data_IF_695328117458
#
_entry.id   IF_695328117458
#
_cell.length_a   1.000
_cell.length_b   1.000
_cell.length_c   1.000
_cell.angle_alpha   90.00
_cell.angle_beta   90.00
_cell.angle_gamma   90.00
#
_symmetry.space_group_name_H-M   'P 1'
#
loop_
_entity.id
_entity.type
_entity.pdbx_description
1 polymer ?
#
# COMPACT_ATOMS: atom_id res chain seq x y z
N UNK A 1 12.95 -75.30 63.54
CA UNK A 1 12.31 -76.73 62.38
C UNK A 1 11.97 -75.49 61.42
N UNK A 2 12.48 -75.10 60.01
CA UNK A 2 12.66 -75.76 59.04
C UNK A 2 11.60 -75.12 57.77
N UNK A 3 11.95 -74.28 57.07
CA UNK A 3 11.92 -74.74 55.30
C UNK A 3 11.21 -74.12 54.56
N UNK A 4 10.72 -73.27 53.96
CA UNK A 4 11.67 -73.27 52.61
C UNK A 4 11.47 -72.14 51.88
N UNK A 5 12.03 -71.77 51.00
CA UNK A 5 12.14 -70.61 49.78
C UNK A 5 11.43 -72.20 48.18
N UNK A 6 10.78 -71.49 47.49
CA UNK A 6 11.45 -70.75 47.03
C UNK A 6 10.57 -69.81 45.91
N UNK A 7 10.68 -68.94 44.96
CA UNK A 7 11.48 -68.93 44.10
C UNK A 7 10.58 -68.31 42.77
N UNK A 8 10.55 -67.25 42.14
CA UNK A 8 10.66 -67.17 40.35
C UNK A 8 9.98 -65.49 40.44
N UNK A 9 10.15 -65.21 39.29
CA UNK A 9 10.06 -64.38 38.47
C UNK A 9 9.29 -62.77 38.44
N UNK A 10 10.38 -61.92 38.46
CA UNK A 10 10.14 -60.66 38.12
C UNK A 10 9.86 -60.55 36.75
N UNK A 11 9.10 -59.20 36.33
CA UNK A 11 8.90 -58.78 35.51
C UNK A 11 7.74 -58.71 34.70
N UNK A 12 6.30 -57.78 34.14
CA UNK A 12 6.74 -56.53 33.82
C UNK A 12 6.08 -55.21 34.43
N UNK A 13 6.47 -54.16 34.72
CA UNK A 13 6.63 -53.14 34.65
C UNK A 13 6.78 -51.96 33.96
N UNK A 14 7.56 -52.55 33.07
CA UNK A 14 7.84 -51.21 32.08
C UNK A 14 7.48 -50.95 31.00
N UNK A 15 6.72 -51.98 30.60
CA UNK A 15 5.79 -52.16 29.08
C UNK A 15 4.40 -51.24 29.10
N UNK A 16 3.45 -50.87 29.84
CA UNK A 16 2.83 -49.89 29.89
C UNK A 16 2.81 -48.64 30.11
N UNK A 17 3.73 -48.05 29.76
CA UNK A 17 4.17 -46.69 29.97
C UNK A 17 4.53 -46.18 28.84
N UNK A 18 5.30 -46.98 27.96
CA UNK A 18 5.33 -46.51 26.38
C UNK A 18 4.32 -46.88 25.37
N UNK A 19 3.15 -47.67 25.70
CA UNK A 19 1.80 -47.77 25.23
C UNK A 19 0.75 -46.63 24.97
N UNK A 20 0.97 -46.15 25.98
CA UNK A 20 0.41 -44.65 26.60
C UNK A 20 1.14 -43.35 26.01
N UNK A 21 2.63 -43.61 25.85
CA UNK A 21 3.02 -42.24 24.83
C UNK A 21 2.67 -42.50 23.33
N UNK A 22 2.52 -43.63 22.86
CA UNK A 22 2.30 -43.54 21.82
C UNK A 22 0.71 -43.38 21.26
N UNK A 23 -0.13 -43.73 21.55
CA UNK A 23 -1.70 -43.11 21.63
C UNK A 23 -1.80 -41.61 21.68
N UNK A 24 -0.80 -41.00 22.75
CA UNK A 24 -1.29 -39.64 22.93
C UNK A 24 -0.53 -38.94 21.67
N UNK A 25 0.05 -38.97 21.11
CA UNK A 25 0.81 -38.95 19.72
C UNK A 25 0.17 -38.95 18.60
N UNK A 26 -0.57 -39.95 18.14
CA UNK A 26 -1.15 -40.94 17.53
C UNK A 26 -2.67 -39.85 17.46
N UNK A 27 -2.99 -39.58 17.92
CA UNK A 27 -4.62 -38.68 18.51
C UNK A 27 -4.30 -37.23 18.84
N UNK A 28 -3.00 -36.64 19.00
CA UNK A 28 -3.01 -35.33 18.52
C UNK A 28 -2.78 -35.19 16.81
N UNK A 29 -1.65 -36.21 16.53
CA UNK A 29 -1.24 -36.21 14.60
C UNK A 29 -3.02 -36.32 14.25
N UNK A 30 -3.76 -37.24 14.44
CA UNK A 30 -4.97 -37.19 13.78
C UNK A 30 -6.23 -36.38 14.48
N UNK A 31 -5.96 -35.33 15.43
CA UNK A 31 -6.28 -33.93 15.43
C UNK A 31 -6.17 -32.93 14.65
N UNK A 32 -5.12 -33.62 14.41
CA UNK A 32 -4.35 -32.38 13.35
C UNK A 32 -4.45 -32.81 12.34
N UNK A 33 -4.95 -33.85 11.75
CA UNK A 33 -5.25 -34.15 10.77
C UNK A 33 -6.36 -34.13 10.48
N UNK A 34 -7.24 -34.40 11.17
CA UNK A 34 -9.08 -33.79 11.31
C UNK A 34 -9.25 -32.73 10.93
N UNK A 35 -8.14 -31.20 11.84
CA UNK A 35 -8.47 -30.55 11.53
C UNK A 35 -7.82 -29.59 10.10
N UNK A 36 -6.82 -30.62 9.77
CA UNK A 36 -6.75 -30.03 7.92
C UNK A 36 -7.79 -30.78 6.90
N UNK A 37 -8.44 -31.59 7.21
CA UNK A 37 -9.50 -32.39 6.31
C UNK A 37 -10.30 -30.91 6.24
N UNK A 38 -10.47 -29.50 6.90
CA UNK A 38 -11.73 -28.61 6.10
C UNK A 38 -10.89 -27.67 5.54
N UNK A 39 -9.45 -28.03 4.76
CA UNK A 39 -8.35 -26.63 4.49
C UNK A 39 -9.01 -27.32 3.18
N UNK A 40 -9.81 -26.87 2.10
CA UNK A 40 -10.09 -27.22 1.40
C UNK A 40 -9.71 -26.35 -0.18
N UNK A 41 -9.13 -25.30 0.20
CA UNK A 41 -8.84 -23.84 -0.42
C UNK A 41 -7.05 -24.09 -1.32
N UNK A 42 -6.73 -23.81 -2.47
CA UNK A 42 -5.68 -23.82 -3.07
C UNK A 42 -5.69 -22.94 -3.95
N UNK A 43 -4.49 -22.11 -3.98
CA UNK A 43 -4.29 -20.99 -4.45
C UNK A 43 -3.52 -21.21 -5.57
N UNK A 44 -3.27 -21.02 -6.69
CA UNK A 44 -1.97 -21.39 -7.90
C UNK A 44 -2.59 -20.35 -8.69
N UNK A 45 -1.27 -20.13 -9.66
CA UNK A 45 -0.97 -19.21 -10.95
C UNK A 45 0.32 -19.04 -11.23
N UNK A 46 0.62 -18.47 -12.17
CA UNK A 46 1.81 -17.81 -13.22
C UNK A 46 1.73 -16.67 -12.61
N UNK A 47 3.90 -15.78 -12.71
CA UNK A 47 3.74 -14.45 -12.25
C UNK A 47 4.48 -14.72 -14.01
N UNK A 48 4.49 -13.58 -14.71
CA UNK A 48 4.94 -12.83 -15.62
C UNK A 48 5.43 -11.96 -15.58
N UNK A 49 6.19 -10.77 -16.68
CA UNK A 49 6.31 -10.21 -16.84
C UNK A 49 5.93 -9.17 -18.86
N UNK A 50 5.41 -7.77 -17.91
CA UNK A 50 4.92 -7.33 -19.21
C UNK A 50 5.61 -6.93 -20.34
N UNK A 51 6.98 -7.08 -19.99
CA UNK A 51 7.79 -6.83 -21.41
C UNK A 51 7.80 -8.10 -22.20
N UNK A 52 7.17 -9.19 -22.50
CA UNK A 52 7.37 -10.06 -23.42
C UNK A 52 6.84 -11.95 -22.53
N UNK A 53 7.41 -12.68 -23.63
CA UNK A 53 6.94 -14.12 -23.05
C UNK A 53 7.92 -14.82 -22.10
N UNK A 54 8.47 -14.09 -21.56
CA UNK A 54 9.33 -14.55 -20.34
C UNK A 54 9.01 -14.23 -19.17
N UNK A 55 9.38 -15.73 -18.67
CA UNK A 55 8.25 -15.94 -16.86
C UNK A 55 10.21 -15.13 -15.69
N UNK A 56 9.38 -14.33 -14.66
CA UNK A 56 10.69 -14.18 -14.09
C UNK A 56 10.40 -15.64 -12.86
N UNK A 57 12.09 -15.56 -12.64
CA UNK A 57 12.44 -16.75 -12.19
C UNK A 57 13.25 -16.37 -10.76
N UNK A 58 13.04 -14.71 -10.66
CA UNK A 58 13.80 -14.71 -9.27
C UNK A 58 12.33 -13.57 -8.27
N UNK A 59 11.01 -14.02 -8.86
CA UNK A 59 10.09 -13.19 -8.22
C UNK A 59 9.74 -13.88 -6.99
N UNK A 60 9.42 -13.22 -5.98
CA UNK A 60 8.76 -14.14 -4.67
C UNK A 60 7.20 -13.78 -4.18
N UNK A 61 6.57 -14.93 -4.13
CA UNK A 61 5.16 -14.76 -4.14
C UNK A 61 4.58 -14.86 -2.43
N UNK A 62 4.36 -13.93 -2.00
CA UNK A 62 3.74 -13.95 -0.37
C UNK A 62 1.94 -14.03 -0.37
N UNK A 63 1.80 -14.92 0.87
CA UNK A 63 0.47 -15.16 1.12
C UNK A 63 0.30 -14.50 2.72
N UNK A 64 -0.27 -13.47 3.14
CA UNK A 64 -0.86 -13.19 4.09
C UNK A 64 -2.29 -13.22 4.31
N UNK A 65 -2.71 -13.84 6.09
CA UNK A 65 -3.84 -13.29 6.27
C UNK A 65 -4.55 -11.89 6.15
N UNK A 66 -5.78 -11.57 7.43
CA UNK A 66 -6.42 -10.53 6.91
C UNK A 66 -5.15 -9.80 8.42
N UNK A 67 -4.64 -10.41 9.07
CA UNK A 67 -3.88 -9.77 10.36
C UNK A 67 -2.68 -9.77 9.81
N UNK A 68 -2.26 -9.50 8.34
CA UNK A 68 -0.84 -9.25 7.70
C UNK A 68 0.31 -10.59 8.55
N UNK A 69 -0.36 -11.69 8.79
CA UNK A 69 0.83 -13.00 9.35
C UNK A 69 1.04 -13.58 8.10
N UNK A 70 2.34 -13.49 7.78
CA UNK A 70 2.58 -13.96 6.49
C UNK A 70 2.36 -15.50 6.92
N UNK A 71 1.39 -16.45 5.77
CA UNK A 71 1.34 -17.62 6.37
C UNK A 71 2.07 -18.45 5.16
N UNK A 72 2.26 -18.28 3.96
CA UNK A 72 3.27 -18.83 3.07
C UNK A 72 3.92 -17.50 2.45
N UNK A 73 5.41 -18.06 1.83
CA UNK A 73 5.96 -17.21 0.94
C UNK A 73 6.85 -18.14 -0.09
N UNK A 74 7.15 -18.35 -1.23
CA UNK A 74 7.60 -18.82 -2.31
C UNK A 74 7.86 -18.28 -3.20
N UNK A 75 9.33 -18.55 -3.59
CA UNK A 75 10.02 -18.03 -4.63
C UNK A 75 9.30 -18.92 -6.22
N UNK A 76 8.49 -17.88 -6.87
CA UNK A 76 8.14 -18.91 -8.05
C UNK A 76 9.13 -20.08 -8.97
N UNK A 77 8.79 -20.51 -9.74
CA UNK A 77 9.57 -21.80 -10.31
C UNK A 77 10.16 -21.29 -11.85
N UNK A 78 10.86 -22.16 -12.77
CA UNK A 78 11.41 -21.41 -13.72
C UNK A 78 10.54 -21.21 -14.66
N UNK A 79 9.19 -21.94 -15.05
CA UNK A 79 8.12 -21.36 -15.59
C UNK A 79 7.36 -20.44 -15.16
N UNK A 80 7.49 -19.51 -14.11
CA UNK A 80 6.84 -18.85 -13.30
C UNK A 80 5.66 -19.21 -12.52
N UNK A 81 5.90 -20.53 -12.02
CA UNK A 81 4.39 -21.22 -11.40
C UNK A 81 4.67 -21.10 -10.10
N UNK A 82 3.38 -20.92 -9.36
CA UNK A 82 3.20 -20.76 -7.93
C UNK A 82 1.57 -21.78 -7.08
N UNK A 83 1.99 -21.97 -5.68
CA UNK A 83 1.22 -22.35 -5.34
C UNK A 83 0.55 -22.27 -3.83
N UNK A 84 -0.14 -22.15 -2.95
CA UNK A 84 -0.15 -22.54 -1.37
C UNK A 84 -1.45 -23.43 -1.41
N UNK A 85 -1.56 -24.02 -0.84
CA UNK A 85 -2.45 -25.10 -0.43
C UNK A 85 -2.90 -25.55 0.74
N UNK A 86 -3.84 -26.18 1.06
CA UNK A 86 -3.93 -26.38 2.11
C UNK A 86 -4.39 -25.26 3.69
N UNK A 87 -5.32 -23.79 2.65
CA UNK A 87 -5.74 -22.89 3.13
C UNK A 87 -7.10 -23.15 3.30
N UNK A 88 -7.37 -22.58 4.77
CA UNK A 88 -8.41 -22.28 5.04
C UNK A 88 -9.69 -21.07 4.82
N UNK A 89 -11.08 -21.17 4.65
CA UNK A 89 -11.48 -20.63 3.86
C UNK A 89 -11.65 -19.03 4.90
N UNK A 90 -10.75 -18.10 4.55
CA UNK A 90 -10.55 -16.86 4.85
C UNK A 90 -10.12 -15.92 3.55
N UNK A 91 -10.10 -14.68 4.16
CA UNK A 91 -9.55 -13.89 3.20
C UNK A 91 -8.09 -13.60 3.35
N UNK A 92 -7.34 -13.36 2.21
CA UNK A 92 -6.05 -13.01 2.29
C UNK A 92 -5.38 -12.25 1.64
N UNK A 93 -4.26 -11.43 1.70
CA UNK A 93 -3.50 -10.81 0.56
C UNK A 93 -2.66 -11.33 0.12
N UNK A 94 -2.53 -11.62 -1.50
CA UNK A 94 -1.58 -12.25 -2.05
C UNK A 94 -0.75 -11.11 -2.74
N UNK A 95 0.52 -11.23 -2.34
CA UNK A 95 2.01 -10.20 -2.67
C UNK A 95 2.60 -10.51 -3.58
N UNK A 96 3.51 -10.05 -4.89
CA UNK A 96 4.39 -10.82 -5.70
C UNK A 96 5.17 -9.86 -5.84
N UNK A 97 6.74 -9.58 -5.70
CA UNK A 97 7.57 -9.08 -5.82
C UNK A 97 8.83 -9.28 -6.75
N UNK A 98 9.24 -8.56 -7.37
CA UNK A 98 10.61 -8.74 -8.21
C UNK A 98 11.72 -7.91 -8.48
N UNK A 99 12.92 -7.78 -8.58
CA UNK A 99 13.78 -7.02 -8.71
C UNK A 99 13.15 -6.17 -9.89
N UNK A 100 13.43 -4.86 -9.74
CA UNK A 100 13.15 -4.13 -11.02
C UNK A 100 11.56 -3.92 -11.43
N UNK A 101 10.81 -4.34 -10.60
CA UNK A 101 9.36 -4.42 -10.54
C UNK A 101 8.34 -4.30 -9.88
N UNK A 102 7.27 -3.44 -9.88
CA UNK A 102 6.11 -2.84 -9.39
C UNK A 102 5.74 -4.27 -8.82
N UNK A 103 5.56 -3.98 -7.08
CA UNK A 103 4.50 -5.30 -6.35
C UNK A 103 3.34 -4.99 -6.21
N UNK A 104 3.00 -6.15 -7.19
CA UNK A 104 1.55 -6.89 -7.27
C UNK A 104 1.24 -7.10 -5.75
N UNK A 105 -0.26 -6.41 -5.63
CA UNK A 105 -0.77 -6.88 -4.60
C UNK A 105 -2.56 -7.19 -5.03
N UNK A 106 -3.11 -8.04 -4.23
CA UNK A 106 -4.56 -8.34 -4.62
C UNK A 106 -4.79 -9.06 -3.45
N UNK A 107 -5.94 -8.51 -2.61
CA UNK A 107 -6.42 -9.33 -1.79
C UNK A 107 -7.74 -10.41 -2.32
N UNK A 108 -8.45 -11.62 -1.87
CA UNK A 108 -8.60 -12.65 -2.04
C UNK A 108 -9.65 -12.55 -1.04
N UNK A 109 -10.76 -12.89 -1.16
CA UNK A 109 -12.02 -13.66 -0.47
C UNK A 109 -12.21 -15.02 -0.46
N UNK A 110 -11.89 -15.90 -0.05
CA UNK A 110 -11.96 -17.36 0.05
C UNK A 110 -13.09 -17.77 1.09
N UNK A 111 -13.98 -17.01 1.59
CA UNK A 111 -14.97 -17.70 2.61
C UNK A 111 -15.94 -18.16 2.44
N UNK A 112 -15.85 -17.96 0.65
CA UNK A 112 -17.26 -18.70 -0.30
C UNK A 112 -17.07 -19.68 -1.11
N UNK A 113 -15.64 -19.82 -1.38
CA UNK A 113 -14.93 -21.09 -2.34
C UNK A 113 -14.60 -21.83 -1.59
N UNK A 114 -14.81 -23.35 -2.53
CA UNK A 114 -14.08 -24.10 -2.60
C UNK A 114 -13.48 -24.80 -3.49
N UNK A 115 -12.55 -25.31 -3.25
CA UNK A 115 -11.37 -25.65 -4.75
C UNK A 115 -10.00 -25.00 -4.71
N UNK A 116 -9.74 -24.80 -5.89
CA UNK A 116 -8.54 -24.08 -6.51
C UNK A 116 -9.13 -22.27 -7.12
N UNK A 117 -8.42 -21.92 -6.12
CA UNK A 117 -8.59 -20.22 -7.07
C UNK A 117 -7.18 -20.20 -7.74
N UNK A 118 -7.16 -19.57 -8.96
CA UNK A 118 -6.35 -19.39 -9.76
C UNK A 118 -6.19 -17.55 -9.99
N UNK A 119 -4.59 -17.17 -9.93
CA UNK A 119 -4.53 -16.24 -9.93
C UNK A 119 -2.94 -16.02 -10.64
N UNK A 120 -3.03 -15.30 -12.05
CA UNK A 120 -2.16 -15.09 -12.77
C UNK A 120 -1.88 -13.49 -12.72
N UNK A 121 -0.46 -13.89 -12.29
CA UNK A 121 0.27 -12.28 -11.93
C UNK A 121 1.15 -11.64 -13.06
N UNK A 122 0.57 -10.26 -13.63
CA UNK A 122 1.40 -9.78 -14.06
C UNK A 122 2.58 -8.68 -13.76
N UNK A 123 3.83 -8.89 -13.33
CA UNK A 123 4.19 -7.51 -12.98
C UNK A 123 4.77 -6.89 -13.98
N UNK A 124 4.95 -5.60 -13.96
CA UNK A 124 5.33 -4.30 -14.78
C UNK A 124 6.70 -3.83 -14.55
N UNK A 125 8.02 -3.62 -14.78
CA UNK A 125 8.89 -3.29 -15.00
C UNK A 125 8.85 -1.85 -14.38
N UNK A 126 9.87 -1.77 -13.18
CA UNK A 126 10.13 -0.48 -12.88
C UNK A 126 11.27 -0.26 -13.88
N UNK A 127 11.49 -0.10 -15.10
CA UNK A 127 12.29 0.98 -16.40
C UNK A 127 12.06 1.84 -15.73
N UNK A 128 13.01 2.82 -15.15
CA UNK A 128 13.16 4.18 -14.97
C UNK A 128 13.08 5.50 -16.16
N UNK A 129 11.64 4.50 -16.93
CA UNK A 129 10.83 5.93 -17.07
C UNK A 129 10.07 6.17 -15.67
N UNK A 130 11.02 6.84 -15.12
CA UNK A 130 10.29 8.36 -14.89
C UNK A 130 9.67 8.49 -16.13
N UNK A 131 8.34 7.89 -15.82
CA UNK A 131 6.86 8.50 -16.84
C UNK A 131 7.18 9.50 -16.50
N UNK A 132 8.55 10.39 -17.45
CA UNK A 132 8.10 11.72 -18.20
C UNK A 132 7.06 10.87 -19.55
N UNK A 133 6.21 11.09 -19.13
CA UNK A 133 4.65 11.08 -19.79
C UNK A 133 5.43 12.58 -20.59
N UNK A 134 5.44 11.77 -22.19
CA UNK A 134 5.68 12.97 -22.84
C UNK A 134 4.76 14.22 -22.79
N UNK A 135 4.59 14.68 -21.53
CA UNK A 135 3.55 15.64 -20.87
C UNK A 135 3.02 16.28 -22.19
N UNK A 136 1.68 15.96 -22.05
CA UNK A 136 0.65 16.44 -23.06
C UNK A 136 0.86 18.17 -22.87
N UNK A 137 1.11 18.53 -21.53
CA UNK A 137 1.49 19.85 -21.39
C UNK A 137 2.31 20.72 -22.76
N UNK A 138 3.15 19.36 -23.45
CA UNK A 138 4.43 20.06 -24.50
C UNK A 138 2.77 20.21 -25.92
N UNK A 139 1.85 19.47 -25.64
CA UNK A 139 1.21 19.73 -27.30
C UNK A 139 0.85 21.22 -26.92
N UNK A 140 -0.22 21.40 -25.70
CA UNK A 140 -0.59 23.03 -25.13
C UNK A 140 1.11 24.39 -25.12
N UNK A 141 2.13 23.42 -24.94
CA UNK A 141 3.29 24.72 -25.25
C UNK A 141 3.53 25.05 -26.02
N UNK A 142 3.29 23.83 -27.04
CA UNK A 142 3.93 24.07 -28.25
C UNK A 142 2.66 24.94 -29.34
N UNK A 143 1.44 25.12 -28.96
CA UNK A 143 0.42 25.87 -29.53
C UNK A 143 0.32 26.90 -28.76
N UNK A 144 1.26 27.40 -27.89
CA UNK A 144 1.11 28.78 -27.30
C UNK A 144 1.66 29.61 -28.04
N UNK A 145 1.16 30.95 -28.03
CA UNK A 145 1.40 32.03 -28.97
C UNK A 145 2.76 32.52 -28.41
N UNK A 146 3.83 32.75 -28.88
CA UNK A 146 5.30 33.35 -28.15
C UNK A 146 5.12 34.25 -27.20
N UNK A 147 4.04 35.24 -27.24
CA UNK A 147 4.03 36.13 -25.66
C UNK A 147 3.05 35.84 -24.77
N UNK A 148 2.68 34.42 -25.00
CA UNK A 148 1.96 33.45 -23.66
C UNK A 148 3.38 32.89 -23.07
N UNK A 149 4.05 32.22 -23.93
CA UNK A 149 5.28 31.65 -23.29
C UNK A 149 6.00 32.54 -22.85
N UNK A 150 6.62 34.00 -22.56
CA UNK A 150 7.56 34.83 -22.25
C UNK A 150 6.59 34.78 -21.32
N UNK A 151 5.13 34.85 -21.02
CA UNK A 151 4.63 35.20 -19.74
C UNK A 151 4.66 34.31 -19.00
N UNK A 152 4.79 32.85 -19.14
CA UNK A 152 4.96 31.94 -17.96
C UNK A 152 6.43 31.81 -17.92
N UNK A 153 6.94 31.61 -18.72
CA UNK A 153 8.77 32.23 -18.32
C UNK A 153 9.06 33.06 -17.55
N UNK A 154 8.73 34.10 -17.66
CA UNK A 154 8.46 35.18 -16.46
C UNK A 154 7.88 34.80 -15.43
N UNK A 155 6.58 34.07 -15.15
CA UNK A 155 6.01 33.65 -14.15
C UNK A 155 6.51 32.42 -13.30
N UNK A 156 7.24 31.63 -13.75
CA UNK A 156 8.51 30.81 -13.60
C UNK A 156 9.55 31.04 -12.91
N UNK A 157 10.34 32.30 -13.45
CA UNK A 157 11.20 32.58 -12.65
C UNK A 157 11.13 33.26 -11.43
N UNK A 158 9.53 34.33 -11.42
CA UNK A 158 9.33 34.88 -10.68
C UNK A 158 9.30 33.96 -9.58
N UNK A 159 8.37 32.16 -9.76
CA UNK A 159 8.10 31.81 -8.82
C UNK A 159 9.40 30.82 -8.13
N UNK A 160 10.28 31.14 -8.50
CA UNK A 160 11.95 30.24 -8.60
C UNK A 160 12.41 31.03 -7.04
N UNK A 161 12.37 32.59 -7.68
CA UNK A 161 12.90 33.26 -6.48
C UNK A 161 11.73 33.59 -5.61
N UNK A 162 10.41 33.21 -5.15
CA UNK A 162 9.42 33.28 -3.90
C UNK A 162 8.87 34.54 -3.94
N UNK A 163 9.00 35.24 -5.37
CA UNK A 163 8.22 36.46 -5.68
C UNK A 163 6.87 36.09 -6.51
N UNK A 164 6.01 35.80 -5.22
CA UNK A 164 4.85 35.07 -5.72
C UNK A 164 3.54 35.93 -6.42
N UNK A 165 3.23 37.20 -5.80
CA UNK A 165 2.09 38.28 -6.46
C UNK A 165 3.04 38.48 -7.64
N UNK A 166 4.27 38.51 -7.84
CA UNK A 166 4.69 38.41 -9.47
C UNK A 166 4.60 37.55 -10.44
N UNK A 167 4.63 36.06 -9.93
CA UNK A 167 4.41 35.03 -10.49
C UNK A 167 3.29 34.98 -11.17
N UNK A 168 2.07 35.35 -10.33
CA UNK A 168 0.58 35.09 -9.94
C UNK A 168 0.17 36.29 -11.30
N UNK A 169 0.88 37.31 -11.18
CA UNK A 169 0.81 38.07 -12.31
C UNK A 169 1.31 38.21 -13.50
N UNK A 170 2.39 37.53 -13.63
CA UNK A 170 2.18 36.77 -15.23
C UNK A 170 1.87 35.27 -16.05
N UNK A 171 1.65 34.72 -14.97
CA UNK A 171 0.68 33.90 -14.86
C UNK A 171 -0.64 33.98 -15.38
N UNK A 172 -1.21 35.24 -14.89
CA UNK A 172 -2.77 35.84 -15.23
C UNK A 172 -2.64 36.28 -16.55
N UNK A 173 -1.38 36.93 -17.14
CA UNK A 173 -1.18 37.60 -18.25
C UNK A 173 -1.08 36.35 -19.36
N UNK A 174 -0.20 35.32 -19.01
CA UNK A 174 -0.26 34.09 -19.68
C UNK A 174 -1.61 33.55 -20.32
N UNK A 175 -2.08 33.19 -19.13
CA UNK A 175 -4.04 32.73 -19.28
C UNK A 175 -4.93 33.66 -20.55
N UNK A 176 -4.56 35.10 -20.14
CA UNK A 176 -5.51 35.83 -20.68
C UNK A 176 -5.12 35.78 -21.93
N UNK A 177 -3.83 35.63 -22.42
CA UNK A 177 -3.34 35.72 -23.98
C UNK A 177 -3.62 34.34 -24.21
N UNK A 178 -3.50 33.18 -23.68
CA UNK A 178 -3.99 31.85 -24.45
C UNK A 178 -4.94 31.19 -23.27
N UNK A 179 -6.11 31.30 -23.52
CA UNK A 179 -6.78 30.67 -21.91
C UNK A 179 -6.82 29.00 -21.56
N UNK A 180 -6.48 28.54 -23.50
CA UNK A 180 -6.07 27.17 -23.09
C UNK A 180 -5.00 26.82 -23.04
N UNK A 181 -4.38 27.51 -21.79
CA UNK A 181 -2.82 27.25 -21.60
C UNK A 181 -2.74 25.72 -20.56
N UNK A 182 -2.88 25.21 -21.20
CA UNK A 182 -2.81 23.67 -19.42
C UNK A 182 -1.92 24.48 -18.34
N UNK A 183 -0.16 24.35 -19.02
CA UNK A 183 0.54 24.50 -18.17
C UNK A 183 0.45 25.72 -17.22
N UNK A 184 0.23 26.82 -18.30
CA UNK A 184 0.22 28.05 -16.99
C UNK A 184 -1.33 28.13 -16.48
N UNK A 185 -2.00 27.53 -16.50
CA UNK A 185 -3.67 27.19 -16.03
C UNK A 185 -2.66 26.45 -14.03
N UNK A 186 -2.28 25.55 -14.49
CA UNK A 186 -1.54 24.70 -13.38
C UNK A 186 -0.80 25.47 -12.79
N UNK A 187 0.01 26.32 -13.34
CA UNK A 187 1.01 27.25 -12.46
C UNK A 187 0.44 28.36 -11.55
N UNK A 188 -0.28 28.69 -12.38
CA UNK A 188 -1.43 30.01 -11.90
C UNK A 188 -1.89 29.51 -10.20
N UNK A 189 -2.40 28.28 -10.20
CA UNK A 189 -3.15 27.89 -9.88
C UNK A 189 -2.29 27.04 -8.04
N UNK A 190 -1.01 26.50 -8.78
CA UNK A 190 0.05 26.04 -7.83
C UNK A 190 0.52 27.78 -6.92
N UNK A 191 0.52 28.75 -7.62
CA UNK A 191 0.91 29.87 -7.11
C UNK A 191 -0.49 30.50 -6.37
N UNK A 192 -0.89 30.48 -6.64
CA UNK A 192 -2.20 30.81 -5.73
C UNK A 192 -2.67 29.72 -4.04
N UNK A 193 -2.24 28.55 -4.43
CA UNK A 193 -2.54 27.68 -3.37
C UNK A 193 -0.93 27.90 -2.65
N UNK A 194 0.05 28.73 -2.91
CA UNK A 194 1.06 29.06 -1.79
C UNK A 194 0.66 30.53 -1.59
N UNK A 195 0.29 31.14 -1.65
CA UNK A 195 -0.31 32.49 -1.26
C UNK A 195 -1.61 32.18 0.04
N UNK A 196 -2.06 30.82 -0.11
CA UNK A 196 -3.32 30.62 1.06
C UNK A 196 -4.63 31.32 0.09
N UNK A 197 -4.18 31.71 -0.88
CA UNK A 197 -5.59 31.40 -1.89
C UNK A 197 -6.31 30.27 -2.44
N UNK A 198 -6.13 29.31 -1.71
CA UNK A 198 -6.93 28.05 -2.05
C UNK A 198 -8.08 27.97 -2.61
N UNK A 199 -9.13 28.82 -2.29
CA UNK A 199 -10.51 28.46 -3.37
C UNK A 199 -10.30 28.85 -4.62
N UNK A 200 -9.58 30.03 -4.66
CA UNK A 200 -9.07 30.62 -6.53
C UNK A 200 -8.77 29.67 -7.10
N UNK A 201 -8.01 28.68 -7.04
CA UNK A 201 -7.07 27.60 -7.26
C UNK A 201 -7.60 26.49 -8.35
N UNK A 202 -9.11 26.47 -7.92
CA UNK A 202 -10.17 25.12 -8.54
C UNK A 202 -10.15 26.09 -9.94
N UNK A 203 -10.76 26.81 -10.31
CA UNK A 203 -11.03 27.18 -11.43
C UNK A 203 -9.88 27.34 -12.45
N UNK A 204 -8.78 27.49 -12.34
CA UNK A 204 -7.48 27.48 -13.24
C UNK A 204 -7.20 25.65 -13.59
N UNK A 205 -7.40 25.14 -12.32
CA UNK A 205 -6.45 23.90 -12.82
C UNK A 205 -7.84 22.76 -13.23
N UNK A 206 -9.32 23.08 -13.18
CA UNK A 206 -10.16 22.46 -13.35
C UNK A 206 -10.28 23.31 -15.42
N UNK A 207 -9.80 24.30 -15.35
CA UNK A 207 -9.63 24.65 -17.30
C UNK A 207 -8.22 24.00 -17.46
N UNK A 208 -6.99 23.78 -16.61
CA UNK A 208 -6.01 23.18 -17.02
C UNK A 208 -6.61 21.47 -17.67
N UNK A 209 -7.25 20.75 -16.89
CA UNK A 209 -7.82 19.82 -16.93
C UNK A 209 -8.68 19.40 -18.64
N UNK A 210 -9.70 20.81 -18.53
CA UNK A 210 -10.50 20.86 -20.03
C UNK A 210 -9.94 20.81 -20.95
N UNK A 211 -8.34 22.11 -20.85
CA UNK A 211 -7.62 22.10 -22.39
C UNK A 211 -6.66 20.90 -22.53
N UNK A 212 -6.39 19.97 -21.54
CA UNK A 212 -5.43 18.78 -21.64
C UNK A 212 -5.58 18.05 -20.72
N UNK A 213 -7.02 16.78 -20.98
CA UNK A 213 -7.40 15.92 -20.42
C UNK A 213 -6.16 14.85 -19.97
N UNK A 214 -5.51 14.86 -20.83
CA UNK A 214 -3.97 13.89 -20.67
C UNK A 214 -2.80 14.42 -19.80
N UNK A 215 -3.22 15.96 -19.27
CA UNK A 215 -2.10 16.54 -18.48
C UNK A 215 -2.57 15.84 -16.78
N UNK A 216 -1.60 14.77 -16.59
CA UNK A 216 -2.01 14.06 -15.15
C UNK A 216 -1.99 14.85 -13.64
N UNK A 217 -1.21 15.87 -13.66
CA UNK A 217 -0.88 16.75 -12.71
C UNK A 217 -1.74 17.40 -12.28
N UNK A 218 -2.71 18.70 -12.83
CA UNK A 218 -4.01 18.98 -12.71
C UNK A 218 -5.04 18.13 -11.70
N UNK A 219 -5.03 17.04 -12.12
CA UNK A 219 -5.92 16.02 -11.22
C UNK A 219 -5.19 15.43 -10.08
N UNK A 220 -4.11 15.84 -9.38
CA UNK A 220 -3.32 15.58 -8.59
C UNK A 220 -4.06 16.53 -7.57
N UNK A 221 -3.23 18.02 -8.04
CA UNK A 221 -3.34 18.89 -7.20
C UNK A 221 -5.10 19.50 -6.89
N UNK A 222 -5.64 19.19 -8.01
CA UNK A 222 -7.27 19.61 -7.62
C UNK A 222 -7.78 18.35 -6.72
N UNK A 223 -7.57 17.13 -6.58
CA UNK A 223 -7.80 15.94 -5.58
C UNK A 223 -7.21 16.69 -3.91
N UNK A 224 -5.60 17.09 -4.08
CA UNK A 224 -5.25 17.45 -2.96
C UNK A 224 -6.06 18.59 -2.40
N UNK A 225 -6.71 19.49 -3.42
CA UNK A 225 -7.35 20.86 -2.59
C UNK A 225 -8.51 20.29 -2.42
N UNK A 226 -9.50 19.78 -2.88
CA UNK A 226 -10.67 19.30 -2.53
C UNK A 226 -10.34 17.79 -1.09
N UNK A 227 -9.70 17.19 -1.16
CA UNK A 227 -9.02 16.59 0.53
C UNK A 227 -8.89 17.47 1.39
N UNK A 228 -8.15 18.82 1.34
CA UNK A 228 -7.97 19.69 2.10
C UNK A 228 -9.54 20.32 2.49
N UNK A 229 -10.55 20.92 1.24
CA UNK A 229 -11.31 21.33 2.11
C UNK A 229 -12.39 20.19 2.54
N UNK A 230 -11.94 19.17 2.45
CA UNK A 230 -12.89 18.24 3.48
C UNK A 230 -13.61 17.28 2.10
N UNK A 231 -14.08 18.09 1.02
CA UNK A 231 -14.58 17.53 -0.21
C UNK A 231 -14.71 16.55 -0.26
N UNK A 232 -14.44 15.64 0.19
CA UNK A 232 -13.91 14.36 -0.10
C UNK A 232 -14.57 13.33 -1.42
N UNK A 233 -15.57 13.54 -1.59
CA UNK A 233 -16.54 12.62 -3.11
C UNK A 233 -15.98 13.46 -4.12
N UNK A 234 -15.75 14.57 -3.92
CA UNK A 234 -15.17 15.33 -5.51
C UNK A 234 -13.54 15.10 -5.60
N UNK A 235 -12.80 14.97 -4.62
CA UNK A 235 -11.49 14.70 -4.34
C UNK A 235 -11.41 12.73 -5.25
N UNK A 236 -12.22 12.27 -4.77
CA UNK A 236 -12.55 10.20 -5.10
C UNK A 236 -12.94 10.86 -6.85
N UNK A 237 -13.70 11.50 -7.06
CA UNK A 237 -13.77 11.49 -8.03
C UNK A 237 -12.75 11.76 -9.54
N UNK A 238 -12.51 13.07 -9.22
CA UNK A 238 -11.18 13.77 -9.92
C UNK A 238 -9.99 12.92 -9.84
N UNK A 239 -9.47 12.36 -8.49
CA UNK A 239 -7.97 11.50 -8.66
C UNK A 239 -8.57 10.01 -9.30
N UNK A 240 -9.72 9.14 -9.09
CA UNK A 240 -9.85 8.48 -9.69
C UNK A 240 -10.24 8.49 -11.34
N UNK A 241 -9.92 9.66 -11.83
CA UNK A 241 -10.10 10.22 -13.33
C UNK A 241 -8.74 9.96 -13.69
N UNK A 242 -7.55 10.92 -13.29
CA UNK A 242 -6.12 10.76 -12.75
C UNK A 242 -5.24 9.56 -12.52
N UNK A 243 -6.37 8.73 -11.87
CA UNK A 243 -5.49 7.04 -12.18
C UNK A 243 -5.87 6.25 -13.39
N UNK A 244 -6.80 6.64 -13.96
CA UNK A 244 -7.06 6.08 -15.07
C UNK A 244 -6.19 6.57 -16.54
N UNK A 245 -5.48 7.93 -16.12
CA UNK A 245 -4.38 8.15 -17.02
C UNK A 245 -3.22 8.23 -16.66
N UNK A 246 -2.83 7.84 -15.74
CA UNK A 246 -1.45 7.50 -15.11
C UNK A 246 -1.42 6.48 -13.87
N UNK A 247 -1.85 5.27 -14.26
CA UNK A 247 -2.14 4.15 -13.22
C UNK A 247 -0.58 3.92 -12.77
N UNK A 248 0.37 4.37 -13.21
CA UNK A 248 1.42 4.32 -12.10
C UNK A 248 1.89 5.04 -11.15
N UNK A 249 0.68 6.18 -10.94
CA UNK A 249 1.28 7.37 -10.19
C UNK A 249 0.37 6.96 -8.62
N UNK A 250 2.18 6.36 -8.03
CA UNK A 250 1.84 6.42 -6.42
C UNK A 250 0.79 7.63 -5.46
N UNK A 251 1.07 8.85 -6.13
CA UNK A 251 0.64 10.27 -5.67
C UNK A 251 -0.78 10.41 -5.59
N UNK A 252 -1.32 9.70 -7.02
CA UNK A 252 -3.02 9.98 -7.22
C UNK A 252 -3.25 8.87 -6.13
N UNK A 253 -3.33 7.36 -6.27
CA UNK A 253 -3.42 6.24 -5.18
C UNK A 253 -3.54 6.74 -4.05
N UNK A 254 -2.36 7.55 -3.44
CA UNK A 254 -2.21 7.88 -1.84
C UNK A 254 -3.33 8.90 -1.39
N UNK A 255 -3.57 9.73 -2.19
CA UNK A 255 -4.62 10.86 -2.16
C UNK A 255 -6.56 10.58 -2.56
N UNK A 256 -6.40 9.80 -3.30
CA UNK A 256 -7.50 8.64 -3.46
C UNK A 256 -7.82 7.82 -2.51
N UNK A 257 -7.09 7.17 -1.93
CA UNK A 257 -6.95 6.38 0.01
C UNK A 257 -7.29 7.82 0.56
N UNK A 258 -6.91 8.82 0.84
CA UNK A 258 -7.38 9.92 1.40
C UNK A 258 -8.82 10.18 1.32
N UNK A 259 -8.76 10.50 0.77
CA UNK A 259 -10.21 10.49 -0.14
C UNK A 259 -11.42 9.72 0.46
N UNK A 260 -11.33 7.99 0.37
CA UNK A 260 -12.02 7.46 0.66
C UNK A 260 -12.02 6.98 2.32
N UNK A 261 -10.74 7.49 3.01
CA UNK A 261 -10.77 7.31 4.15
C UNK A 261 -11.68 8.76 4.88
N UNK A 262 -11.96 10.08 4.30
CA UNK A 262 -12.68 10.80 4.27
C UNK A 262 -13.78 10.92 4.40
N UNK A 263 -14.41 10.12 3.31
CA UNK A 263 -15.42 9.10 3.29
C UNK A 263 -16.31 7.73 4.29
N UNK A 264 -15.22 7.90 5.00
CA UNK A 264 -15.23 6.54 5.81
C UNK A 264 -15.41 4.82 5.37
N UNK A 265 -14.85 4.93 3.67
CA UNK A 265 -14.66 3.83 2.98
C UNK A 265 -13.82 3.26 3.35
N UNK A 266 -13.13 2.93 4.24
CA UNK A 266 -12.12 2.46 5.07
C UNK A 266 -11.37 0.67 4.30
N UNK A 267 -12.33 0.30 3.81
CA UNK A 267 -11.80 -1.24 3.00
C UNK A 267 -11.12 -0.25 1.16
N UNK A 268 -11.52 0.61 0.92
CA UNK A 268 -11.12 1.22 -0.16
C UNK A 268 -9.86 2.23 0.01
N UNK A 269 -10.07 2.80 0.79
CA UNK A 269 -8.76 3.35 1.35
C UNK A 269 -7.64 2.35 1.92
N UNK A 270 -7.68 1.49 2.05
CA UNK A 270 -6.33 0.37 2.43
C UNK A 270 -6.15 -0.14 1.11
N UNK A 271 -7.29 -0.14 0.38
CA UNK A 271 -7.16 -1.05 -0.73
C UNK A 271 -6.07 -0.11 -2.14
N UNK A 272 -6.99 1.22 -2.23
CA UNK A 272 -5.39 2.52 -3.10
C UNK A 272 -4.71 2.69 -2.11
N UNK A 273 -4.35 2.93 -0.52
CA UNK A 273 -2.93 3.16 -0.12
C UNK A 273 -2.01 1.79 -0.45
N UNK A 274 -2.70 0.18 -0.29
CA UNK A 274 -1.85 -0.86 -0.30
C UNK A 274 -1.40 -0.74 -2.23
N UNK A 275 -2.10 -0.03 -2.94
CA UNK A 275 -1.31 0.18 -4.40
C UNK A 275 -0.36 1.15 -4.20
N UNK A 276 -0.74 1.97 -3.31
CA UNK A 276 0.27 3.10 -3.65
C UNK A 276 2.03 2.59 -2.94
N UNK A 277 1.57 2.07 -2.24
CA UNK A 277 2.62 0.88 -1.60
C UNK A 277 3.81 0.14 -2.37
N UNK A 278 2.44 -0.79 -3.59
CA UNK A 278 3.45 -1.46 -4.31
C UNK A 278 4.21 -0.63 -5.52
N UNK A 279 4.24 0.38 -5.20
CA UNK A 279 5.56 1.01 -6.20
C UNK A 279 6.92 1.48 -6.11
N UNK A 280 6.78 0.80 -4.95
CA UNK A 280 8.48 0.77 -4.30
C UNK A 280 8.70 1.25 -2.66
N UNK A 281 10.15 1.24 -2.64
CA UNK A 281 10.25 1.68 -1.04
C UNK A 281 10.68 3.11 -1.07
N UNK A 282 10.36 4.03 -1.49
CA UNK A 282 11.05 5.22 -1.65
C UNK A 282 9.07 6.10 -1.42
N UNK A 283 8.36 5.34 -1.13
CA UNK A 283 6.87 5.92 -1.14
C UNK A 283 6.32 5.16 0.35
N UNK A 284 7.36 4.59 0.98
CA UNK A 284 7.10 3.72 1.94
C UNK A 284 6.30 5.09 3.35
N UNK A 285 6.81 5.44 3.80
CA UNK A 285 6.62 6.32 4.80
C UNK A 285 5.62 7.02 5.04
N UNK A 286 5.07 7.50 4.34
CA UNK A 286 3.66 8.54 4.09
C UNK A 286 2.56 7.55 4.19
N UNK A 287 2.70 6.56 3.15
CA UNK A 287 2.04 5.29 2.85
C UNK A 287 1.48 4.63 4.28
N UNK A 288 2.42 4.14 5.07
CA UNK A 288 2.49 3.51 5.81
C UNK A 288 1.84 4.47 7.45
N UNK A 289 2.01 5.74 7.32
CA UNK A 289 1.32 6.88 8.65
C UNK A 289 -0.09 6.96 8.29
N UNK A 290 -0.27 6.52 6.98
CA UNK A 290 -2.14 6.49 6.15
C UNK A 290 -2.40 5.70 6.28
N UNK A 291 -1.86 3.92 6.75
CA UNK A 291 -2.45 3.09 6.57
C UNK A 291 -3.00 2.75 8.44
N UNK A 292 -2.30 3.16 9.02
CA UNK A 292 -1.86 2.95 10.81
C UNK A 292 -3.21 3.94 11.03
N UNK A 293 -3.41 5.24 10.26
CA UNK A 293 -4.41 5.64 10.68
C UNK A 293 -5.97 5.09 10.18
N UNK A 294 -6.02 4.63 8.95
CA UNK A 294 -7.19 3.95 8.53
C UNK A 294 -7.81 2.94 9.53
N UNK A 295 -6.57 1.85 9.41
CA UNK A 295 -6.36 0.56 10.40
C UNK A 295 -7.18 1.25 11.81
N UNK A 296 -6.63 2.25 12.27
CA UNK A 296 -6.80 2.20 14.06
C UNK A 296 -8.14 3.05 14.03
N UNK A 297 -8.66 3.47 12.33
CA UNK A 297 -10.83 4.25 12.48
C UNK A 297 -11.32 2.58 12.60
N UNK A 298 -10.75 1.67 11.90
CA UNK A 298 -11.62 0.34 12.08
C UNK A 298 -10.98 -0.92 13.29
N UNK A 299 -10.11 -0.12 14.34
CA UNK A 299 -9.85 -0.75 15.17
C UNK A 299 -8.77 -1.84 15.26
N UNK A 300 -8.66 -2.19 14.24
CA UNK A 300 -7.39 -3.31 13.55
C UNK A 300 -6.10 -3.08 14.18
N UNK A 301 -6.11 -2.53 15.49
CA UNK A 301 -4.96 -2.55 16.03
C UNK A 301 -3.64 -3.25 15.61
N UNK A 302 -3.52 -4.42 15.72
CA UNK A 302 -2.47 -5.21 15.19
C UNK A 302 -1.83 -5.05 13.86
N UNK A 303 -3.02 -4.81 13.04
CA UNK A 303 -2.60 -3.89 11.27
C UNK A 303 -1.99 -2.72 11.71
N UNK A 304 -2.27 -1.69 12.52
CA UNK A 304 -1.78 -0.07 12.63
C UNK A 304 -0.66 -0.25 13.48
N UNK A 305 -0.54 -1.27 14.27
CA UNK A 305 0.99 -1.24 14.65
C UNK A 305 1.92 -1.86 14.15
N UNK A 306 1.75 -2.67 13.46
CA UNK A 306 2.51 -3.39 12.43
C UNK A 306 3.33 -2.05 11.10
N UNK A 307 1.80 -1.26 10.87
CA UNK A 307 2.08 0.05 9.96
C UNK A 307 3.21 1.11 10.36
N UNK A 308 2.63 1.30 11.75
CA UNK A 308 3.61 2.16 12.68
C UNK A 308 4.80 1.99 12.81
N UNK A 309 4.95 0.33 12.74
CA UNK A 309 6.27 -0.24 13.17
C UNK A 309 7.21 -0.02 11.56
N UNK A 310 6.66 -0.20 10.66
CA UNK A 310 7.20 0.06 9.44
C UNK A 310 7.34 1.46 8.90
N UNK A 311 6.36 2.54 9.68
CA UNK A 311 6.80 3.87 9.28
C UNK A 311 8.33 4.22 10.03
N UNK A 312 8.17 3.68 11.20
CA UNK A 312 9.59 4.08 12.13
C UNK A 312 10.57 3.31 11.74
N UNK A 313 10.53 1.91 10.62
CA UNK A 313 12.02 1.12 10.50
C UNK A 313 12.04 2.39 9.02
N UNK A 314 11.44 3.11 8.47
CA UNK A 314 11.31 4.03 7.03
C UNK A 314 12.02 5.55 7.75
N UNK A 315 11.32 5.82 8.38
CA UNK A 315 11.34 7.24 9.39
C UNK A 315 11.87 7.09 10.51
N UNK A 316 12.85 6.81 11.55
CA UNK A 316 12.47 6.71 12.82
C UNK A 316 12.77 8.03 13.44
N UNK A 317 13.11 9.56 13.00
CA UNK A 317 13.31 10.63 13.34
C UNK A 317 11.86 11.13 12.16
N UNK A 318 11.47 10.60 11.86
CA UNK A 318 10.45 11.73 10.16
C UNK A 318 9.57 12.39 11.19
N UNK A 319 8.51 12.85 10.68
CA UNK A 319 7.56 14.35 11.24
C UNK A 319 6.70 13.73 12.23
N UNK A 320 6.09 12.60 12.12
CA UNK A 320 5.58 11.79 12.95
C UNK A 320 5.53 10.70 13.69
N UNK A 321 7.41 10.40 13.76
CA UNK A 321 7.62 9.18 14.46
C UNK A 321 7.55 9.40 16.41
N UNK A 322 7.63 10.47 16.78
CA UNK A 322 7.06 11.10 18.27
C UNK A 322 5.74 10.97 18.10
N UNK A 323 4.78 11.10 17.28
CA UNK A 323 3.13 10.83 17.41
C UNK A 323 2.76 9.35 17.78
N UNK A 324 3.47 8.49 16.73
CA UNK A 324 3.52 7.04 15.98
C UNK A 324 4.18 6.67 17.41
N UNK A 325 5.10 6.42 17.99
CA UNK A 325 5.63 5.95 19.49
C UNK A 325 4.76 5.97 20.49
N UNK A 326 4.19 7.21 20.87
CA UNK A 326 3.34 7.50 21.75
C UNK A 326 1.76 6.56 21.26
N UNK A 327 1.13 6.44 20.51
CA UNK A 327 -0.06 6.08 20.14
C UNK A 327 0.99 4.47 20.43
N UNK A 328 1.61 3.62 20.05
CA UNK A 328 2.29 2.65 19.77
C UNK A 328 2.17 2.16 21.50
N UNK A 329 2.86 3.22 22.00
CA UNK A 329 2.65 2.66 24.05
C UNK A 329 1.53 3.17 24.54
N UNK A 330 0.52 3.69 24.13
CA UNK A 330 -0.80 3.71 24.42
C UNK A 330 -1.86 2.40 24.12
N UNK A 331 -1.61 2.19 23.23
CA UNK A 331 -1.84 0.88 22.30
C UNK A 331 -1.99 -0.73 23.09
N UNK A 332 -0.23 -0.77 23.67
CA UNK A 332 0.45 -2.00 24.47
C UNK A 332 0.17 -1.39 26.18
N UNK A 333 -0.29 -0.46 26.42
CA UNK A 333 -0.18 -0.33 27.97
C UNK A 333 -1.89 -0.22 27.77
N UNK A 334 -3.04 -0.26 26.76
CA UNK A 334 -4.28 -0.32 27.30
C UNK A 334 -3.97 -2.07 26.44
N UNK A 335 -3.39 -3.15 26.43
CA UNK A 335 -3.90 -4.59 26.18
C UNK A 335 -4.37 -4.38 24.53
N UNK A 336 -4.16 -3.50 24.03
CA UNK A 336 -4.67 -3.73 22.37
C UNK A 336 -3.84 -4.37 21.46
N UNK A 337 -3.02 -4.65 21.81
CA UNK A 337 -1.78 -5.11 20.32
C UNK A 337 -1.04 -6.08 21.92
N UNK A 338 -0.40 -7.35 21.28
CA UNK A 338 0.56 -7.84 22.76
C UNK A 338 1.77 -8.01 21.12
N UNK A 339 2.46 -7.21 21.16
CA UNK A 339 4.13 -7.43 20.64
C UNK A 339 4.73 -8.39 20.81
N UNK A 340 5.30 -9.43 19.92
CA UNK A 340 6.32 -9.97 20.04
C UNK A 340 7.48 -10.02 21.14
N UNK A 341 7.76 -10.14 22.26
CA UNK A 341 9.50 -10.15 23.22
C UNK A 341 10.37 -9.54 22.42
N UNK A 342 10.98 -8.00 22.82
CA UNK A 342 11.97 -7.43 22.04
C UNK A 342 11.22 -6.24 20.82
N UNK A 343 10.21 -6.02 20.80
CA UNK A 343 9.41 -5.49 19.98
C UNK A 343 8.60 -4.57 20.32
N UNK A 344 8.93 -4.15 21.65
CA UNK A 344 8.01 -3.01 22.64
C UNK A 344 9.27 -1.74 22.36
N UNK A 345 7.95 -0.68 22.28
CA UNK A 345 8.77 0.72 21.76
C UNK A 345 9.37 1.51 23.07
N UNK A 346 10.35 1.41 23.57
CA UNK A 346 11.47 1.92 24.35
C UNK A 346 10.71 3.30 24.76
N UNK A 347 10.45 2.86 26.10
CA UNK A 347 9.99 4.08 26.69
C UNK A 347 10.86 5.39 26.93
N UNK A 348 10.12 6.55 26.76
CA UNK A 348 10.89 7.67 27.65
C UNK A 348 12.37 7.14 28.33
N UNK A 349 13.23 7.45 28.68
CA UNK A 349 14.32 7.55 29.57
C UNK A 349 14.17 8.07 31.04
N UNK A 350 13.02 7.00 31.85
CA UNK A 350 12.94 7.73 33.13
C UNK A 350 13.76 8.64 33.78
N UNK A 351 13.42 10.43 33.68
CA UNK A 351 14.09 11.03 34.55
C UNK A 351 14.30 11.21 35.73
#
# INVERSE_FOLDING_TARGET
>A
MERGYPGGAGKPLLLACLALGLASSASAQQRHRLLIADAEVEIQGTVRVEEGKKHVTEAVVRLEDSQGRVIGEQQVSTNGQYSFSGLAKLQYTLIATAEGHENYVQRLDLTSEGGTTIVNILLRSLKNEQISMPSSAARTDAAAPKKARQELDRGARASAERKLSEAQAHFEKAVRIYPCYARAQMDLALTLMQERQSPRAEAPLKKAIECDPDFVEPYLHLGRLFNAQHRYAESRSILADGVRRAPGSWLLYYHLGQADEGLQNYPLAEQELLRALSFGPGVSAAVHEKLADVYLKENAYDKAYAEMRAYLEAEPDGPYAARIKAVMQQLESAGRVHPAPGQLVSGPPKS
#
